data_IF_335811025482
#
_entry.id   IF_335811025482
#
_cell.length_a   1.000
_cell.length_b   1.000
_cell.length_c   1.000
_cell.angle_alpha   90.00
_cell.angle_beta   90.00
_cell.angle_gamma   90.00
#
_symmetry.space_group_name_H-M   'P 1'
#
loop_
_entity.id
_entity.type
_entity.pdbx_description
1 polymer ?
#
# COMPACT_ATOMS: atom_id res chain seq x y z
N UNK A 1 -7.34 -7.82 -4.20
CA UNK A 1 -7.87 -8.91 -3.57
C UNK A 1 -8.10 -8.31 -1.82
N UNK A 2 -9.24 -8.63 -1.16
CA UNK A 2 -9.01 -7.97 0.21
C UNK A 2 -7.92 -8.75 0.47
N UNK A 3 -6.96 -7.81 1.05
CA UNK A 3 -5.71 -8.55 2.10
C UNK A 3 -6.44 -9.00 3.38
N UNK A 4 -5.34 -9.01 4.26
CA UNK A 4 -5.09 -8.59 5.59
C UNK A 4 -4.72 -7.51 5.98
N UNK A 5 -4.97 -6.22 5.13
CA UNK A 5 -4.70 -4.89 5.36
C UNK A 5 -5.06 -4.38 6.50
N UNK A 6 -6.76 -4.14 6.23
CA UNK A 6 -7.24 -3.60 7.67
C UNK A 6 -6.94 -4.24 8.68
N UNK A 7 -6.71 -6.23 8.89
CA UNK A 7 -6.91 -6.57 10.31
C UNK A 7 -5.29 -5.90 10.75
N UNK A 8 -4.24 -5.31 10.36
CA UNK A 8 -3.17 -5.23 10.32
C UNK A 8 -3.24 -3.59 10.69
N UNK A 9 -4.03 -2.84 9.44
CA UNK A 9 -4.82 -1.60 10.18
C UNK A 9 -4.81 -1.67 11.63
N UNK A 10 -5.89 -2.50 11.63
CA UNK A 10 -6.77 -2.41 13.44
C UNK A 10 -5.84 -2.83 14.35
N UNK A 11 -4.72 -3.88 13.90
CA UNK A 11 -4.04 -4.22 15.20
C UNK A 11 -3.03 -3.15 15.59
N UNK A 12 -2.33 -2.12 14.68
CA UNK A 12 -1.38 -1.68 14.59
C UNK A 12 -1.38 0.01 15.46
N UNK A 13 -2.46 0.84 14.77
CA UNK A 13 -3.30 1.91 14.79
C UNK A 13 -4.14 2.53 15.53
N UNK A 14 -3.79 2.87 16.73
CA UNK A 14 -5.25 3.05 17.31
C UNK A 14 -6.35 4.10 16.41
N UNK A 15 -7.66 3.75 16.42
CA UNK A 15 -8.67 4.76 16.07
C UNK A 15 -8.80 6.53 16.70
N UNK A 16 -8.59 6.02 18.23
CA UNK A 16 -8.83 7.47 19.13
C UNK A 16 -7.51 8.27 18.21
N UNK A 17 -6.48 8.22 18.41
CA UNK A 17 -5.56 8.86 18.16
C UNK A 17 -5.32 9.08 16.29
N UNK A 18 -5.49 7.84 15.62
CA UNK A 18 -5.69 8.21 14.24
C UNK A 18 -6.47 7.79 13.26
N UNK A 19 -7.72 8.52 13.74
CA UNK A 19 -9.14 7.98 12.96
C UNK A 19 -9.26 8.05 11.26
N UNK A 20 -8.08 8.48 11.02
CA UNK A 20 -8.07 8.87 9.64
C UNK A 20 -7.10 7.86 8.45
N UNK A 21 -6.34 7.36 9.48
CA UNK A 21 -4.83 6.42 8.80
C UNK A 21 -5.68 5.19 8.13
N UNK A 22 -6.63 4.35 8.54
CA UNK A 22 -7.12 3.50 8.27
C UNK A 22 -7.12 2.93 7.00
N UNK A 23 -7.36 3.61 6.04
CA UNK A 23 -7.80 3.48 4.87
C UNK A 23 -6.70 4.07 3.74
N UNK A 24 -5.57 4.57 4.41
CA UNK A 24 -4.02 5.08 3.84
C UNK A 24 -3.41 3.63 3.95
N UNK A 25 -3.29 3.54 5.14
CA UNK A 25 -2.77 2.34 5.80
C UNK A 25 -2.58 0.91 4.71
N UNK A 26 -4.42 0.59 4.38
CA UNK A 26 -5.14 -0.27 4.00
C UNK A 26 -4.35 -0.26 2.65
N UNK A 27 -4.62 0.53 1.68
CA UNK A 27 -3.95 0.72 0.47
C UNK A 27 -2.79 0.66 -0.08
N UNK A 28 -2.02 1.20 1.23
CA UNK A 28 -0.31 1.07 0.94
C UNK A 28 -0.14 -0.17 1.05
N UNK A 29 -0.95 -1.48 2.28
CA UNK A 29 -0.51 -2.52 2.39
C UNK A 29 -0.26 -3.00 1.21
N UNK A 30 -1.99 -3.43 0.42
CA UNK A 30 -1.92 -3.97 -0.58
C UNK A 30 -0.85 -3.63 -1.52
N UNK A 31 -0.78 -2.62 -1.80
CA UNK A 31 -0.33 -1.88 -2.87
C UNK A 31 1.36 -2.15 -2.95
N UNK A 32 1.84 -2.17 -1.75
CA UNK A 32 3.29 -2.24 -1.20
C UNK A 32 3.59 -4.74 -1.78
N UNK A 33 2.54 -4.93 -1.09
CA UNK A 33 2.30 -6.34 -1.05
C UNK A 33 2.68 -6.61 -2.16
N UNK A 34 1.95 -6.04 -3.33
CA UNK A 34 1.67 -6.50 -4.48
C UNK A 34 2.94 -6.18 -5.86
N UNK A 35 3.76 -4.92 -5.10
CA UNK A 35 4.78 -4.53 -5.77
C UNK A 35 5.80 -5.21 -5.61
N UNK A 36 6.00 -5.82 -4.23
CA UNK A 36 7.06 -7.12 -4.08
C UNK A 36 6.88 -8.31 -3.89
N UNK A 37 5.88 -8.41 -4.43
CA UNK A 37 5.21 -9.80 -5.20
C UNK A 37 5.26 -10.38 -6.89
N UNK A 38 5.67 -8.88 -7.23
CA UNK A 38 5.29 -8.64 -8.35
C UNK A 38 6.06 -9.38 -9.48
N UNK A 39 7.26 -9.68 -9.26
CA UNK A 39 8.44 -9.86 -9.66
C UNK A 39 8.23 -11.80 -9.68
N UNK A 40 7.93 -12.52 -8.48
CA UNK A 40 8.05 -13.47 -8.23
C UNK A 40 6.73 -14.10 -9.12
N UNK A 41 5.64 -13.49 -8.85
CA UNK A 41 4.18 -13.83 -9.71
C UNK A 41 4.58 -13.84 -10.95
N UNK A 42 5.06 -12.50 -12.03
CA UNK A 42 5.53 -12.92 -13.41
C UNK A 42 6.28 -13.85 -13.40
N UNK A 43 7.09 -14.56 -12.99
CA UNK A 43 8.19 -15.87 -12.85
C UNK A 43 7.03 -17.05 -12.76
N UNK A 44 5.94 -17.00 -11.79
CA UNK A 44 4.90 -17.98 -11.91
C UNK A 44 4.14 -18.30 -12.99
N UNK A 45 4.18 -17.14 -13.68
CA UNK A 45 2.83 -16.98 -15.17
C UNK A 45 1.40 -16.32 -14.27
N UNK A 46 1.65 -15.95 -13.04
CA UNK A 46 0.25 -15.09 -12.37
C UNK A 46 0.47 -13.83 -12.63
N UNK A 47 -0.56 -13.42 -13.59
CA UNK A 47 -0.78 -12.27 -14.61
C UNK A 47 -1.83 -11.04 -14.00
N UNK A 48 -2.81 -11.78 -12.62
CA UNK A 48 -3.77 -11.13 -11.93
C UNK A 48 -3.33 -10.49 -11.28
N UNK A 49 -2.00 -10.42 -11.05
CA UNK A 49 -1.76 -8.77 -9.75
C UNK A 49 -2.36 -7.48 -10.21
N UNK A 50 -2.35 -6.40 -8.86
CA UNK A 50 -3.17 -5.25 -8.94
C UNK A 50 -2.37 -4.23 -9.77
N UNK A 51 -0.98 -4.61 -9.33
CA UNK A 51 0.25 -3.52 -10.19
C UNK A 51 0.04 -3.38 -11.46
N UNK A 52 0.38 -4.82 -12.37
CA UNK A 52 0.06 -4.90 -13.77
C UNK A 52 -1.08 -4.81 -14.02
N UNK A 53 -2.24 -5.60 -13.44
CA UNK A 53 -3.76 -4.74 -13.75
C UNK A 53 -3.51 -3.26 -13.92
N UNK A 54 -3.20 -2.56 -13.33
CA UNK A 54 -3.62 -1.10 -13.18
C UNK A 54 -2.73 -0.21 -13.90
N UNK A 55 -1.49 -0.91 -14.18
CA UNK A 55 -0.70 -0.15 -14.82
C UNK A 55 -1.22 -0.69 -16.38
N UNK A 56 -1.69 -1.89 -16.82
CA UNK A 56 -2.27 -2.40 -18.37
C UNK A 56 -4.07 -1.12 -18.60
N UNK A 57 -4.63 -1.05 -17.54
CA UNK A 57 -5.98 -0.61 -17.35
C UNK A 57 -5.61 0.90 -17.43
N UNK A 58 -4.68 1.25 -16.98
CA UNK A 58 -4.62 3.08 -17.09
C UNK A 58 -3.74 3.30 -18.24
N UNK A 59 -3.19 2.72 -18.67
CA UNK A 59 -2.03 2.27 -19.93
C UNK A 59 -0.96 3.44 -19.05
N UNK A 60 -0.51 2.75 -17.85
CA UNK A 60 0.57 3.39 -17.41
C UNK A 60 1.46 2.21 -17.07
N UNK A 61 2.92 2.50 -16.76
CA UNK A 61 3.91 1.25 -16.67
C UNK A 61 3.79 1.01 -15.29
N UNK A 62 4.66 0.02 -14.77
CA UNK A 62 4.86 -0.41 -13.25
C UNK A 62 5.06 0.28 -12.66
N UNK A 63 6.09 1.20 -13.03
CA UNK A 63 7.10 2.36 -12.35
C UNK A 63 6.04 3.28 -12.30
N UNK A 64 5.03 3.57 -12.74
CA UNK A 64 4.28 4.71 -12.17
C UNK A 64 3.19 4.57 -10.96
N UNK A 65 3.31 3.03 -11.30
CA UNK A 65 2.19 2.30 -10.29
C UNK A 65 2.94 2.77 -8.62
N UNK A 66 4.05 2.34 -8.67
CA UNK A 66 5.18 2.19 -7.76
C UNK A 66 4.99 4.03 -7.31
N UNK A 67 5.42 4.61 -8.28
CA UNK A 67 5.42 6.57 -8.14
C UNK A 67 3.79 6.56 -7.25
N UNK A 68 2.74 6.18 -7.70
CA UNK A 68 1.30 6.50 -6.85
C UNK A 68 1.33 5.89 -5.52
N UNK A 69 2.12 4.86 -5.63
CA UNK A 69 2.24 4.21 -4.33
C UNK A 69 3.33 4.72 -2.75
N UNK A 70 4.43 5.64 -3.60
CA UNK A 70 4.96 6.56 -2.66
C UNK A 70 4.24 8.02 -2.32
N UNK A 71 3.53 8.46 -3.09
CA UNK A 71 2.89 9.39 -2.68
C UNK A 71 1.90 8.72 -1.77
N UNK A 72 1.55 7.70 -1.51
CA UNK A 72 0.55 7.45 -0.28
C UNK A 72 1.28 6.70 0.87
N UNK A 73 2.37 6.48 0.39
CA UNK A 73 3.58 6.66 2.18
C UNK A 73 3.56 7.72 2.66
N UNK A 74 3.81 8.68 1.65
CA UNK A 74 3.60 10.26 2.06
C UNK A 74 3.17 10.61 2.56
N UNK A 75 1.72 10.43 2.57
CA UNK A 75 0.33 11.15 2.98
C UNK A 75 0.26 10.27 4.21
N UNK A 76 0.39 8.83 4.34
CA UNK A 76 0.22 8.19 5.59
C UNK A 76 1.52 8.77 6.79
N UNK A 77 2.72 9.10 6.32
CA UNK A 77 3.47 10.14 6.75
C UNK A 77 3.54 11.40 7.61
N UNK A 78 2.24 11.75 6.98
CA UNK A 78 1.59 13.15 6.92
C UNK A 78 0.56 13.23 8.23
N UNK A 79 -0.33 12.19 7.89
CA UNK A 79 -1.35 11.99 8.78
C UNK A 79 -0.93 11.49 9.86
N UNK A 80 0.72 10.72 10.09
CA UNK A 80 1.31 10.41 11.70
C UNK A 80 1.85 11.47 12.31
N UNK A 81 1.75 12.55 11.75
CA UNK A 81 2.51 13.57 12.34
C UNK A 81 4.23 13.55 12.27
N UNK A 82 4.13 14.23 13.80
CA UNK A 82 6.18 14.32 14.22
C UNK A 82 5.55 12.94 15.60
N UNK A 83 6.81 12.13 15.65
CA UNK A 83 7.09 11.27 17.07
C UNK A 83 7.00 9.88 16.41
N UNK A 84 7.09 8.89 17.71
CA UNK A 84 7.88 7.38 17.61
C UNK A 84 6.73 6.60 16.95
N UNK A 85 5.48 7.26 16.42
CA UNK A 85 4.99 6.23 15.49
C UNK A 85 5.64 6.68 14.42
N UNK A 86 5.17 7.42 13.64
CA UNK A 86 5.91 8.05 12.58
C UNK A 86 7.33 7.30 12.24
N UNK A 87 8.40 7.69 13.62
CA UNK A 87 9.60 7.17 13.55
C UNK A 87 9.70 5.65 13.08
N UNK A 88 8.53 4.86 13.68
CA UNK A 88 8.47 3.55 13.26
C UNK A 88 8.17 3.18 11.79
N UNK A 89 7.70 3.62 10.91
CA UNK A 89 6.94 3.67 9.95
C UNK A 89 7.70 4.20 8.78
#
# INVERSE_FOLDING_TARGET
MPGLAEAFAYVIWDKQHFPDIQFDICWFQNHVNDILSFYKEELAGEMGNYTGGRARATGKTVQDVIGETIVLADRVRRTLGDGPVRDAW
#
